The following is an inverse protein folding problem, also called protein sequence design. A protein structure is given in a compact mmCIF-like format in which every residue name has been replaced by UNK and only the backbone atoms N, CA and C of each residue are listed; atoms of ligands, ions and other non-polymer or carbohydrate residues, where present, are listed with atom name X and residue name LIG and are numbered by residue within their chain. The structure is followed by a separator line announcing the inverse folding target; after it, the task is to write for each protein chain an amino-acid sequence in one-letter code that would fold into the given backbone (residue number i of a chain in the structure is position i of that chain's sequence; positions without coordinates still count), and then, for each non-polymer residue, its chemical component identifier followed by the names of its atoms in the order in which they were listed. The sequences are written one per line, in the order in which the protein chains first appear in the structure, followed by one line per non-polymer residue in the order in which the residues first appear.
data_IF_176622163477
#
_entry.id   IF_176622163477
#
_cell.length_a   1.000
_cell.length_b   1.000
_cell.length_c   1.000
_cell.angle_alpha   90.00
_cell.angle_beta   90.00
_cell.angle_gamma   90.00
#
_symmetry.space_group_name_H-M   'P 1'
#
loop_
_entity.id
_entity.type
_entity.pdbx_description
1 polymer ?
#
# COMPACT_ATOMS: atom_id res chain seq x y z
N UNK A 1 -3.73 -11.66 -3.12
CA UNK A 1 -4.23 -10.90 -4.10
C UNK A 1 -4.37 -11.41 -5.80
N UNK A 2 -5.78 -11.57 -6.36
CA UNK A 2 -5.91 -12.48 -7.35
C UNK A 2 -6.40 -11.59 -8.56
N UNK A 3 -6.02 -11.83 -9.99
CA UNK A 3 -6.90 -11.20 -10.58
C UNK A 3 -8.32 -12.00 -10.97
N UNK A 4 -8.99 -11.55 -11.96
CA UNK A 4 -10.51 -11.73 -12.11
C UNK A 4 -10.48 -12.92 -12.60
N UNK A 5 -8.72 -13.67 -13.33
CA UNK A 5 -8.48 -15.26 -14.05
C UNK A 5 -8.63 -16.15 -12.83
N UNK A 6 -8.08 -15.65 -11.55
CA UNK A 6 -7.61 -16.68 -10.36
C UNK A 6 -6.07 -16.53 -10.75
N UNK A 7 -5.60 -16.04 -11.14
CA UNK A 7 -4.35 -15.81 -11.42
C UNK A 7 -3.64 -15.07 -9.79
N UNK A 8 -2.34 -15.40 -9.22
CA UNK A 8 -1.70 -14.97 -7.64
C UNK A 8 -0.88 -13.70 -8.57
N UNK A 9 -1.46 -12.64 -8.19
CA UNK A 9 -0.70 -10.82 -8.97
C UNK A 9 0.09 -10.38 -7.67
N UNK A 10 0.09 -10.41 -6.19
CA UNK A 10 0.35 -9.95 -5.37
C UNK A 10 -0.08 -10.49 -3.82
N UNK A 11 1.23 -9.99 -3.08
CA UNK A 11 0.78 -10.89 -1.60
C UNK A 11 1.48 -9.85 -0.80
N UNK A 12 0.71 -9.38 0.47
CA UNK A 12 0.66 -8.49 1.06
C UNK A 12 1.62 -8.72 2.48
N UNK A 13 2.59 -8.17 2.89
CA UNK A 13 3.83 -8.19 3.70
C UNK A 13 3.03 -8.06 5.10
N UNK A 14 2.49 -8.79 6.01
CA UNK A 14 1.91 -8.26 7.02
C UNK A 14 2.68 -8.93 8.71
N UNK A 15 3.12 -8.25 9.10
CA UNK A 15 3.89 -8.64 11.01
C UNK A 15 2.41 -9.16 11.49
N UNK A 16 3.27 -10.15 12.24
CA UNK A 16 2.45 -10.98 12.97
C UNK A 16 2.93 -11.55 14.23
N UNK A 17 2.70 -11.34 15.19
CA UNK A 17 3.91 -11.44 16.72
C UNK A 17 3.45 -12.66 17.64
N UNK A 18 4.44 -14.00 17.70
CA UNK A 18 4.00 -15.35 18.34
C UNK A 18 3.56 -14.94 20.06
N UNK A 19 4.27 -13.89 20.69
CA UNK A 19 4.64 -14.46 22.06
C UNK A 19 3.92 -12.97 22.49
N UNK A 20 3.46 -12.49 22.05
CA UNK A 20 2.72 -11.09 22.71
C UNK A 20 1.48 -11.20 21.61
N UNK A 21 0.32 -11.03 22.73
CA UNK A 21 -1.12 -11.09 22.67
C UNK A 21 -1.83 -9.73 22.34
N UNK A 22 -0.83 -9.04 21.38
CA UNK A 22 -1.02 -7.03 20.97
C UNK A 22 -1.34 -7.25 19.49
N UNK A 23 -2.43 -6.88 18.78
CA UNK A 23 -2.93 -6.69 17.46
C UNK A 23 -1.42 -6.21 16.52
N UNK A 24 -0.99 -6.43 15.47
CA UNK A 24 0.16 -5.29 14.96
C UNK A 24 -0.72 -4.07 14.62
N UNK A 25 -2.10 -3.37 14.74
CA UNK A 25 -2.28 -2.25 14.76
C UNK A 25 -1.88 -1.44 16.23
N UNK A 26 -2.27 -2.11 17.09
CA UNK A 26 -1.99 -1.91 18.46
C UNK A 26 -0.81 -1.54 18.98
N UNK A 27 0.29 -2.56 18.47
CA UNK A 27 1.43 -2.26 18.53
C UNK A 27 2.38 -1.64 17.52
N UNK A 28 1.83 -1.04 16.21
CA UNK A 28 1.85 -0.19 15.47
C UNK A 28 1.79 1.59 16.26
N UNK A 29 0.73 2.08 16.91
CA UNK A 29 -0.03 2.60 17.81
C UNK A 29 0.87 3.01 18.38
N UNK A 30 1.66 2.16 19.15
CA UNK A 30 2.83 2.68 19.88
C UNK A 30 4.22 2.76 19.72
N UNK A 31 4.68 2.14 18.54
CA UNK A 31 5.73 2.12 17.86
C UNK A 31 6.32 3.01 17.66
N UNK A 32 7.89 3.40 18.33
CA UNK A 32 8.58 4.67 17.82
C UNK A 32 8.96 4.23 16.62
N UNK A 33 9.91 5.25 15.96
CA UNK A 33 10.93 5.72 14.71
C UNK A 33 11.67 4.55 14.56
N UNK A 34 12.43 4.26 15.70
CA UNK A 34 13.39 2.82 15.14
C UNK A 34 13.01 1.62 14.98
N UNK A 35 11.45 1.65 16.09
CA UNK A 35 10.78 -0.03 15.83
C UNK A 35 10.31 -0.47 14.67
N UNK A 36 9.93 1.16 14.51
CA UNK A 36 8.68 1.16 12.94
C UNK A 36 10.30 0.96 11.33
N UNK A 37 11.18 1.65 11.85
CA UNK A 37 12.59 1.23 10.81
C UNK A 37 12.90 -0.11 10.86
N UNK A 38 13.09 -0.75 12.01
CA UNK A 38 13.53 -2.14 12.04
C UNK A 38 12.34 -3.00 11.30
N UNK A 39 11.31 -2.72 11.69
CA UNK A 39 10.23 -3.90 11.06
C UNK A 39 10.25 -3.93 10.02
N UNK A 40 10.25 -2.52 8.86
CA UNK A 40 10.01 -1.97 7.52
C UNK A 40 11.59 -3.16 6.90
N UNK A 41 12.43 -2.59 7.62
CA UNK A 41 13.72 -3.30 7.63
C UNK A 41 13.86 -4.76 7.06
N UNK A 42 12.62 -5.34 8.18
CA UNK A 42 13.38 -6.91 8.43
C UNK A 42 12.25 -7.33 7.20
N UNK A 43 11.08 -6.61 6.79
CA UNK A 43 9.96 -6.96 5.90
C UNK A 43 10.53 -6.93 4.43
N UNK A 44 11.81 -5.89 4.11
CA UNK A 44 12.47 -6.02 2.93
C UNK A 44 13.46 -7.39 2.76
N UNK A 45 14.19 -7.53 4.20
CA UNK A 45 15.18 -8.19 4.28
C UNK A 45 14.38 -10.06 3.87
N UNK A 46 13.48 -10.34 3.83
CA UNK A 46 12.17 -11.45 4.18
C UNK A 46 12.06 -11.08 2.85
N UNK A 47 11.47 -10.38 1.97
CA UNK A 47 10.67 -10.35 0.70
C UNK A 47 12.29 -10.52 -0.20
N UNK A 48 13.49 -10.03 0.40
CA UNK A 48 14.75 -10.20 -0.59
C UNK A 48 15.10 -11.89 -0.74
N UNK A 49 15.20 -12.07 0.80
CA UNK A 49 15.57 -14.11 0.95
C UNK A 49 14.75 -14.40 -0.10
N UNK A 50 12.91 -14.54 -0.96
CA UNK A 50 12.29 -14.92 -1.29
C UNK A 50 11.97 -14.67 -2.68
N UNK A 51 13.02 -13.69 -3.12
CA UNK A 51 12.81 -12.28 -4.11
C UNK A 51 12.74 -13.42 -5.76
N UNK A 52 13.50 -14.45 -5.82
CA UNK A 52 13.70 -15.17 -6.63
C UNK A 52 12.24 -15.91 -7.32
N UNK A 53 11.56 -16.22 -6.30
CA UNK A 53 10.06 -16.22 -6.45
C UNK A 53 8.94 -15.70 -6.84
N UNK A 54 9.29 -14.44 -6.70
CA UNK A 54 8.32 -13.07 -7.24
C UNK A 54 8.74 -12.65 -8.25
N UNK A 55 9.93 -12.53 -8.49
CA UNK A 55 10.35 -12.33 -10.24
C UNK A 55 9.98 -13.12 -10.84
N UNK A 56 10.29 -14.62 -11.07
CA UNK A 56 10.09 -15.70 -11.91
C UNK A 56 8.07 -15.93 -11.45
N UNK A 57 7.35 -15.78 -10.70
CA UNK A 57 6.12 -15.54 -10.90
C UNK A 57 5.38 -14.41 -11.34
N UNK A 58 5.73 -13.86 -11.89
CA UNK A 58 5.28 -12.21 -11.73
C UNK A 58 4.58 -11.98 -10.75
N UNK A 59 4.79 -12.15 -9.33
CA UNK A 59 3.97 -11.74 -8.36
C UNK A 59 4.60 -10.09 -7.72
N UNK A 60 3.80 -9.67 -7.46
CA UNK A 60 4.21 -8.55 -6.34
C UNK A 60 4.27 -9.08 -4.87
N UNK A 61 5.37 -8.03 -3.80
CA UNK A 61 5.17 -8.00 -2.60
C UNK A 61 4.69 -6.59 -1.88
N UNK A 62 3.93 -6.49 -1.27
CA UNK A 62 3.49 -5.22 -1.13
C UNK A 62 3.68 -5.40 0.70
N UNK A 63 4.08 -3.75 0.85
CA UNK A 63 4.32 -3.44 2.39
C UNK A 63 3.49 -2.12 2.51
N UNK A 64 2.89 -2.24 3.70
CA UNK A 64 2.05 -0.86 4.86
C UNK A 64 3.27 -0.03 5.18
N UNK A 65 3.00 0.85 4.67
CA UNK A 65 3.93 2.20 5.27
C UNK A 65 3.17 3.20 5.68
N UNK A 66 3.85 4.03 6.81
CA UNK A 66 3.35 5.50 7.08
C UNK A 66 3.80 6.39 6.57
N UNK A 67 3.43 7.59 7.41
CA UNK A 67 3.79 9.23 6.82
C UNK A 67 5.33 9.24 7.17
N UNK A 68 6.08 8.25 8.41
CA UNK A 68 7.86 7.90 8.97
C UNK A 68 8.61 7.29 8.06
N UNK A 69 7.76 6.17 7.54
CA UNK A 69 8.26 5.00 6.76
C UNK A 69 8.65 5.62 5.03
N UNK A 70 7.42 6.50 4.34
CA UNK A 70 7.59 7.08 3.79
C UNK A 70 8.89 8.32 3.42
N UNK A 71 9.40 9.19 4.53
CA UNK A 71 10.60 9.46 4.73
C UNK A 71 11.65 8.99 4.71
N UNK A 72 11.87 7.74 5.17
CA UNK A 72 12.64 6.51 4.97
C UNK A 72 13.35 5.96 3.41
N UNK A 73 12.18 5.82 2.87
CA UNK A 73 11.71 5.53 1.23
C UNK A 73 12.68 6.15 0.67
N UNK A 74 12.81 7.58 1.10
CA UNK A 74 13.43 8.58 0.04
C UNK A 74 15.36 8.58 0.46
N UNK A 75 15.60 8.24 1.55
CA UNK A 75 17.11 7.69 1.48
C UNK A 75 17.30 7.06 0.59
N UNK A 76 18.83 7.87 -0.41
CA UNK A 76 19.07 6.97 -1.08
C UNK A 76 19.50 5.10 -1.08
N UNK A 77 20.38 4.84 -0.15
CA UNK A 77 20.74 3.93 0.38
C UNK A 77 19.09 2.71 0.63
N UNK A 78 18.50 3.27 0.62
CA UNK A 78 17.13 2.53 0.82
C UNK A 78 16.60 2.31 -0.63
N UNK A 79 16.28 3.51 -1.54
CA UNK A 79 15.93 3.51 -2.90
C UNK A 79 16.31 2.66 -3.74
N UNK A 80 17.98 2.56 -3.13
CA UNK A 80 18.93 1.53 -4.32
C UNK A 80 18.49 -0.15 -4.21
N UNK A 81 18.10 -0.16 -2.82
CA UNK A 81 17.69 -1.76 -1.98
C UNK A 81 16.71 -1.76 -2.57
N UNK A 82 15.43 -1.10 -2.67
CA UNK A 82 14.07 -1.36 -2.62
C UNK A 82 13.99 -1.76 -4.68
N UNK A 83 14.97 -0.62 -5.42
CA UNK A 83 15.36 -0.85 -6.68
C UNK A 83 15.54 -2.12 -7.24
N UNK A 84 16.77 -2.72 -6.54
CA UNK A 84 17.23 -3.50 -6.90
C UNK A 84 16.48 -5.05 -6.62
N UNK A 85 15.64 -4.59 -5.64
CA UNK A 85 14.75 -6.13 -5.42
C UNK A 85 13.78 -6.00 -6.25
N UNK A 86 13.09 -4.88 -7.08
CA UNK A 86 12.05 -5.02 -8.22
C UNK A 86 10.71 -6.11 -8.76
N UNK A 87 10.57 -6.11 -7.40
CA UNK A 87 9.00 -7.04 -7.09
C UNK A 87 8.23 -6.36 -5.70
N UNK A 88 8.68 -5.11 -5.00
CA UNK A 88 8.36 -4.49 -3.75
C UNK A 88 7.52 -3.20 -4.00
N UNK A 89 6.45 -3.30 -3.52
CA UNK A 89 5.50 -1.77 -3.91
C UNK A 89 4.96 -1.46 -2.47
N UNK A 90 4.31 -0.86 -2.31
CA UNK A 90 4.32 0.15 -1.05
C UNK A 90 2.81 0.13 -1.10
N UNK A 91 1.83 -0.08 0.25
CA UNK A 91 0.49 0.59 0.53
C UNK A 91 0.82 1.68 1.60
N UNK A 92 -0.61 2.81 0.51
CA UNK A 92 -0.20 3.99 2.04
C UNK A 92 -1.99 3.96 1.93
N UNK A 93 -2.25 4.31 2.94
CA UNK A 93 -3.63 4.22 3.15
C UNK A 93 -4.36 6.01 3.24
N UNK A 94 -5.75 6.22 3.03
CA UNK A 94 -6.36 7.16 2.45
C UNK A 94 -6.14 8.41 3.68
N UNK A 95 -5.36 7.59 5.00
CA UNK A 95 -5.13 8.78 6.17
C UNK A 95 -3.94 9.29 6.33
N UNK A 96 -3.04 9.17 5.51
CA UNK A 96 -1.94 9.40 5.59
C UNK A 96 -1.69 11.03 5.37
N UNK A 97 -0.96 12.03 6.53
CA UNK A 97 -0.84 12.99 6.32
C UNK A 97 -0.20 13.45 5.16
N UNK A 98 0.80 12.16 4.40
CA UNK A 98 1.87 12.80 3.30
C UNK A 98 0.56 13.11 1.86
N UNK A 99 -0.27 12.45 2.12
CA UNK A 99 -0.97 12.35 1.23
C UNK A 99 -2.02 13.39 1.36
N UNK A 100 -2.73 13.55 2.41
CA UNK A 100 -3.38 14.41 3.00
C UNK A 100 -2.75 16.23 2.31
N UNK A 101 -1.45 16.30 3.09
CA UNK A 101 -0.64 17.48 2.68
C UNK A 101 -0.01 17.73 1.40
N UNK A 102 -0.45 16.92 0.53
CA UNK A 102 0.15 16.86 -1.11
C UNK A 102 1.65 16.97 -1.13
N UNK A 103 2.09 16.55 0.19
CA UNK A 103 3.64 16.02 0.19
C UNK A 103 3.96 15.05 -0.36
N UNK A 104 3.69 14.08 -1.03
CA UNK A 104 4.07 12.81 -1.57
C UNK A 104 4.88 13.40 -3.29
N UNK A 105 4.66 14.88 -3.24
CA UNK A 105 5.47 15.51 -4.65
C UNK A 105 6.92 14.80 -4.82
N UNK A 106 7.58 14.95 -3.96
CA UNK A 106 8.74 13.86 -4.13
C UNK A 106 9.05 12.63 -4.81
N UNK A 107 7.57 11.78 -4.88
CA UNK A 107 7.32 10.40 -5.05
C UNK A 107 6.95 10.54 -6.45
N UNK A 108 6.05 11.58 -7.36
CA UNK A 108 5.87 11.91 -8.67
C UNK A 108 6.83 11.99 -9.57
N UNK A 109 8.00 12.50 -9.38
CA UNK A 109 9.09 12.55 -10.10
C UNK A 109 9.60 11.37 -10.97
N UNK A 110 9.99 10.03 -10.11
CA UNK A 110 10.44 8.84 -10.17
C UNK A 110 9.06 8.32 -11.05
N UNK A 111 9.07 7.79 -12.85
CA UNK A 111 8.01 7.00 -13.19
C UNK A 111 8.20 5.58 -12.52
N UNK A 112 8.44 5.33 -11.28
CA UNK A 112 8.63 3.72 -10.85
C UNK A 112 7.58 4.17 -9.45
N UNK A 113 6.10 3.31 -11.02
CA UNK A 113 5.00 2.83 -10.03
C UNK A 113 5.61 2.02 -8.87
N UNK A 114 5.34 2.34 -7.94
CA UNK A 114 6.00 1.83 -6.28
C UNK A 114 4.54 2.10 -5.32
N UNK A 115 4.03 2.87 -5.53
CA UNK A 115 2.85 3.16 -4.69
C UNK A 115 1.45 2.65 -5.06
N UNK A 116 0.52 1.69 -4.19
CA UNK A 116 -0.77 1.51 -4.31
C UNK A 116 -1.60 2.34 -2.86
N UNK A 117 -2.99 2.56 -3.46
CA UNK A 117 -3.67 3.44 -2.25
C UNK A 117 -4.43 2.22 -1.74
N UNK A 118 -4.31 2.38 0.14
CA UNK A 118 -5.08 1.27 0.48
C UNK A 118 -6.44 1.98 1.53
N UNK A 119 -7.10 0.89 1.71
CA UNK A 119 -8.48 1.80 2.09
C UNK A 119 -9.20 2.88 1.44
N UNK A 120 -9.69 2.90 0.31
CA UNK A 120 -10.44 3.87 -0.44
C UNK A 120 -11.72 3.61 -0.23
N UNK A 121 -12.20 4.80 0.36
CA UNK A 121 -13.72 4.98 0.49
C UNK A 121 -14.17 4.75 1.69
N UNK A 122 -12.73 4.52 2.68
CA UNK A 122 -12.92 4.68 3.96
C UNK A 122 -13.65 6.32 4.81
N UNK A 123 -13.31 7.34 4.18
CA UNK A 123 -13.86 8.52 4.31
C UNK A 123 -13.04 9.81 4.67
N UNK A 124 -11.39 9.58 4.77
CA UNK A 124 -10.53 10.25 5.42
C UNK A 124 -9.77 10.84 4.54
N UNK A 125 -10.20 10.88 2.79
CA UNK A 125 -9.37 11.50 1.53
C UNK A 125 -10.62 11.94 0.32
N UNK A 126 -11.16 12.71 -0.16
CA UNK A 126 -12.00 12.96 -1.14
C UNK A 126 -10.84 12.54 -2.59
N UNK A 127 -11.82 12.60 -3.24
CA UNK A 127 -11.17 11.83 -4.62
C UNK A 127 -9.74 12.41 -5.27
N UNK A 128 -10.29 14.07 -4.50
CA UNK A 128 -9.16 15.05 -4.96
C UNK A 128 -7.76 15.38 -4.47
N UNK A 129 -7.64 14.19 -3.38
CA UNK A 129 -5.79 14.15 -3.03
C UNK A 129 -5.75 13.36 -3.42
N UNK A 130 -5.83 11.98 -4.07
CA UNK A 130 -5.49 10.90 -4.85
C UNK A 130 -5.25 11.49 -5.98
N UNK A 131 -6.20 12.43 -6.92
CA UNK A 131 -6.04 12.73 -8.39
C UNK A 131 -4.63 13.51 -8.27
N UNK A 132 -3.96 13.77 -7.06
CA UNK A 132 -2.42 14.68 -7.60
C UNK A 132 -1.41 13.47 -7.35
N UNK A 133 -1.60 12.06 -8.01
CA UNK A 133 -0.76 10.87 -7.23
C UNK A 133 -1.20 10.13 -8.51
N UNK A 134 0.04 9.13 -8.72
CA UNK A 134 -0.22 8.19 -9.44
C UNK A 134 -0.42 6.37 -9.11
N UNK A 135 -1.06 6.13 -8.77
CA UNK A 135 -1.23 4.86 -7.93
C UNK A 135 -1.27 3.45 -8.84
N UNK A 136 -0.31 2.30 -8.68
CA UNK A 136 -0.73 1.47 -9.92
C UNK A 136 -2.17 0.64 -9.71
N UNK A 137 -2.46 0.44 -8.12
CA UNK A 137 -3.60 -0.07 -7.40
C UNK A 137 -4.20 0.68 -6.66
N UNK A 138 -5.79 0.71 -6.76
CA UNK A 138 -6.21 1.42 -5.30
C UNK A 138 -7.40 0.12 -4.46
N UNK A 139 -6.89 -0.25 -3.74
CA UNK A 139 -8.04 -1.32 -2.76
C UNK A 139 -8.97 -0.35 -2.26
N UNK A 140 -10.15 -1.34 -2.17
CA UNK A 140 -11.45 -0.66 -1.88
C UNK A 140 -11.39 -1.07 -0.75
N UNK A 141 -12.07 -0.52 0.04
CA UNK A 141 -12.41 -0.28 2.26
C UNK A 141 -13.58 -1.78 1.92
N UNK A 142 -13.08 -2.42 2.71
CA UNK A 142 -13.89 -3.59 2.64
C UNK A 142 -15.46 -2.93 3.67
N UNK A 143 -15.33 -2.28 4.02
CA UNK A 143 -16.98 -1.40 5.04
C UNK A 143 -17.53 -1.37 3.64
N UNK A 144 -17.00 0.02 2.80
CA UNK A 144 -17.26 0.72 1.83
C UNK A 144 -17.73 -0.61 0.79
N UNK A 145 -17.37 -1.22 0.58
CA UNK A 145 -17.92 -2.22 -0.61
C UNK A 145 -19.39 -2.64 0.04
N UNK A 146 -19.10 -3.11 0.88
CA UNK A 146 -19.79 -4.18 1.89
C UNK A 146 -21.68 -3.09 1.69
N UNK A 147 -21.24 -1.62 2.57
CA UNK A 147 -22.33 -1.34 2.16
C UNK A 147 -22.66 -0.40 0.66
N UNK A 148 -22.17 -0.68 0.04
CA UNK A 148 -22.44 -0.26 -1.49
C UNK A 148 -23.23 -1.71 -2.05
N UNK A 149 -22.59 -2.68 -1.58
CA UNK A 149 -23.37 -3.82 -2.60
C UNK A 149 -25.33 -3.92 -1.13
N UNK A 150 -25.11 -3.73 -0.22
CA UNK A 150 -26.13 -3.69 0.31
C UNK A 150 -27.27 -2.34 -0.22
N UNK A 151 -27.13 -1.45 -1.13
CA UNK A 151 -27.44 -0.36 -1.65
C UNK A 151 -28.37 -0.77 -3.33
N UNK A 152 -29.42 -0.63 -3.49
CA UNK A 152 -29.88 -0.80 -5.24
C UNK A 152 -29.32 0.12 -5.75
N UNK A 153 -29.01 1.14 -5.39
CA UNK A 153 -27.96 1.84 -6.56
C UNK A 153 -26.28 1.60 -6.56
N UNK A 154 -25.99 0.72 -5.41
CA UNK A 154 -24.50 0.54 -5.19
C UNK A 154 -23.75 -0.06 -6.37
N UNK A 155 -24.37 -0.92 -6.89
CA UNK A 155 -23.60 -1.65 -8.27
C UNK A 155 -22.98 -0.52 -9.14
N UNK A 156 -24.32 0.48 -9.68
CA UNK A 156 -24.01 1.67 -10.57
C UNK A 156 -22.89 2.07 -9.92
N UNK A 157 -22.62 2.30 -8.29
CA UNK A 157 -21.85 3.79 -7.84
C UNK A 157 -20.76 3.06 -8.16
N UNK A 158 -20.46 1.60 -8.19
CA UNK A 158 -18.98 0.62 -7.56
C UNK A 158 -18.58 0.47 -9.29
N UNK A 159 -19.49 0.16 -10.13
CA UNK A 159 -19.35 0.00 -11.72
C UNK A 159 -18.68 1.49 -12.16
N UNK A 160 -19.30 2.76 -11.71
CA UNK A 160 -18.60 4.01 -12.28
C UNK A 160 -17.11 4.32 -11.61
N UNK A 161 -16.82 4.18 -10.58
CA UNK A 161 -15.45 3.91 -9.61
C UNK A 161 -14.54 3.18 -10.36
N UNK A 162 -14.85 1.89 -10.91
CA UNK A 162 -13.95 0.65 -11.40
C UNK A 162 -13.50 1.27 -13.07
N UNK A 163 -14.43 2.41 -12.84
CA UNK A 163 -13.98 2.91 -14.69
C UNK A 163 -13.73 4.21 -14.55
N UNK A 164 -13.85 5.30 -12.95
CA UNK A 164 -12.95 6.40 -12.97
C UNK A 164 -11.51 6.34 -13.25
N UNK A 165 -11.03 7.13 -14.16
CA UNK A 165 -10.07 7.16 -14.25
C UNK A 165 -9.13 8.15 -13.66
N UNK A 166 -8.35 7.32 -12.80
CA UNK A 166 -7.09 8.53 -12.10
C UNK A 166 -6.31 8.50 -12.75
N UNK A 167 -5.89 9.50 -13.08
CA UNK A 167 -5.29 10.32 -14.39
C UNK A 167 -3.82 10.07 -14.15
#
# INVERSE_FOLDING_TARGET
MFSPLGALVAVECLSRFDHIPVSPEELFRYANADLRESIFMEQLALIEKHKAWFIKNNVSATINVDDHILSVLLRPEVKAKVKALGCVHFEITENSNELLNNSLAAWCDSHSSLLWLDDFGAGYAGINAIRGYHFDYVKIDRNFFWHLMQKESGRPLMDALVHFPFP
#
